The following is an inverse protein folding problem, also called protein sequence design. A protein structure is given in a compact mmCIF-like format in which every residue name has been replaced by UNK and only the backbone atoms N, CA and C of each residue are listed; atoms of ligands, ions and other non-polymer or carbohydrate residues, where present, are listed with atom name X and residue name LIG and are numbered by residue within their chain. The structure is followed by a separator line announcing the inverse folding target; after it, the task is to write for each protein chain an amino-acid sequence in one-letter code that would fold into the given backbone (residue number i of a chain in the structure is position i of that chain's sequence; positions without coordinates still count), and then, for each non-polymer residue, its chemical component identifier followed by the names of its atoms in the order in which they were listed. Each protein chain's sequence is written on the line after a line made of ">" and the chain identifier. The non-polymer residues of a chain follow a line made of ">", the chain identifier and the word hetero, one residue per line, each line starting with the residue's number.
data_IF_415158573770
#
_entry.id   IF_415158573770
#
_cell.length_a   1.000
_cell.length_b   1.000
_cell.length_c   1.000
_cell.angle_alpha   90.00
_cell.angle_beta   90.00
_cell.angle_gamma   90.00
#
_symmetry.space_group_name_H-M   'P 1'
#
loop_
_entity.id
_entity.type
_entity.pdbx_description
1 polymer ?
#
# COMPACT_ATOMS: atom_id res chain seq x y z
N UNK A 1 7.61 18.01 -8.00
CA UNK A 1 8.21 17.95 -9.38
C UNK A 1 9.79 18.10 -8.89
N UNK A 2 10.45 16.63 -8.22
CA UNK A 2 11.53 16.81 -7.76
C UNK A 2 13.05 16.96 -9.05
N UNK A 3 13.62 18.07 -8.72
CA UNK A 3 14.83 18.71 -9.78
C UNK A 3 16.18 18.14 -9.28
N UNK A 4 16.91 17.28 -10.33
CA UNK A 4 18.16 17.19 -9.96
C UNK A 4 19.10 17.85 -10.67
N UNK A 5 20.33 18.66 -10.41
CA UNK A 5 20.78 19.61 -11.63
C UNK A 5 22.42 18.51 -12.14
N UNK A 6 22.62 18.17 -13.29
CA UNK A 6 23.28 17.55 -13.49
C UNK A 6 24.87 18.50 -13.66
N UNK A 7 25.70 18.31 -13.15
CA UNK A 7 27.00 19.31 -13.13
C UNK A 7 27.09 19.65 -14.06
N UNK A 8 27.76 20.93 -14.85
CA UNK A 8 27.75 21.42 -15.71
C UNK A 8 29.30 20.17 -16.44
N UNK A 9 29.69 20.09 -17.33
CA UNK A 9 30.72 19.20 -18.08
C UNK A 9 31.03 19.74 -19.06
N UNK A 10 32.12 19.00 -20.38
CA UNK A 10 32.69 19.49 -21.04
C UNK A 10 31.95 18.69 -22.31
N UNK A 11 30.81 19.53 -23.29
CA UNK A 11 30.51 18.37 -24.34
C UNK A 11 31.64 17.25 -25.18
N UNK A 12 30.41 16.33 -25.69
CA UNK A 12 30.73 14.75 -25.47
C UNK A 12 31.91 14.03 -24.10
N UNK A 13 31.65 14.44 -23.39
CA UNK A 13 32.36 13.54 -22.27
C UNK A 13 30.39 13.31 -21.69
N UNK A 14 31.51 11.82 -20.99
CA UNK A 14 30.10 11.13 -20.13
C UNK A 14 29.98 11.75 -18.74
N UNK A 15 28.33 11.66 -18.71
CA UNK A 15 27.82 12.22 -17.80
C UNK A 15 27.60 11.04 -16.42
N UNK A 16 28.67 10.58 -15.21
CA UNK A 16 28.57 10.28 -14.71
C UNK A 16 27.45 9.84 -13.03
N UNK A 17 26.50 10.22 -13.48
CA UNK A 17 24.76 9.80 -13.29
C UNK A 17 24.23 8.69 -13.45
N UNK A 18 23.38 8.06 -12.61
CA UNK A 18 22.68 7.33 -12.80
C UNK A 18 20.98 7.46 -11.81
N UNK A 19 19.79 6.80 -12.52
CA UNK A 19 18.80 7.19 -11.94
C UNK A 19 18.33 6.17 -11.37
N UNK A 20 19.21 4.74 -10.96
CA UNK A 20 19.01 3.62 -10.74
C UNK A 20 18.83 3.38 -9.21
N UNK A 21 19.60 4.59 -8.13
CA UNK A 21 19.62 4.42 -6.53
C UNK A 21 18.20 5.19 -6.06
N UNK A 22 18.12 6.38 -6.97
CA UNK A 22 16.86 7.13 -6.47
C UNK A 22 15.00 6.19 -6.83
N UNK A 23 15.45 5.86 -8.57
CA UNK A 23 14.12 5.05 -8.54
C UNK A 23 13.88 3.81 -7.72
N UNK A 24 14.82 3.06 -7.14
CA UNK A 24 15.11 2.07 -6.46
C UNK A 24 14.56 2.85 -4.85
N UNK A 25 14.80 3.49 -4.57
CA UNK A 25 14.99 4.01 -3.52
C UNK A 25 13.11 4.54 -3.30
N UNK A 26 12.63 5.20 -4.56
CA UNK A 26 11.50 4.88 -4.16
C UNK A 26 10.07 3.80 -4.55
N UNK A 27 10.83 3.45 -5.26
CA UNK A 27 10.42 1.83 -5.41
C UNK A 27 10.03 1.16 -3.69
N UNK A 28 11.25 1.17 -3.25
CA UNK A 28 10.92 0.90 -1.73
C UNK A 28 10.04 1.91 -0.64
N UNK A 29 9.47 2.67 -1.70
CA UNK A 29 8.34 3.58 -0.79
C UNK A 29 7.48 3.06 -1.35
N UNK A 30 7.18 2.05 -2.26
CA UNK A 30 6.02 1.69 -2.51
C UNK A 30 5.30 2.31 -4.19
N UNK A 31 6.83 3.07 -4.65
CA UNK A 31 6.38 4.26 -6.17
C UNK A 31 6.82 3.12 -7.06
N UNK A 32 5.97 3.12 -8.23
CA UNK A 32 6.13 2.51 -9.66
C UNK A 32 6.51 3.25 -10.89
N UNK A 33 8.01 2.85 -11.45
CA UNK A 33 8.38 3.31 -12.81
C UNK A 33 7.73 2.98 -13.51
N UNK A 34 6.97 4.50 -14.07
CA UNK A 34 6.54 4.46 -15.20
C UNK A 34 6.89 4.87 -16.79
N UNK A 35 7.89 5.29 -16.47
CA UNK A 35 8.75 5.49 -18.09
C UNK A 35 10.41 6.39 -17.21
N UNK A 36 11.54 6.24 -18.03
CA UNK A 36 12.61 6.71 -17.29
C UNK A 36 13.45 6.94 -19.07
N UNK A 37 13.33 8.24 -19.51
CA UNK A 37 14.35 8.38 -20.77
C UNK A 37 15.83 8.24 -20.40
N UNK A 38 15.91 8.60 -19.06
CA UNK A 38 18.02 8.78 -19.25
C UNK A 38 18.63 7.38 -19.98
N UNK A 39 19.37 7.98 -20.65
CA UNK A 39 20.05 6.89 -21.12
C UNK A 39 21.27 6.27 -20.58
N UNK A 40 22.05 5.27 -20.82
CA UNK A 40 22.87 4.56 -20.01
C UNK A 40 24.67 5.16 -20.05
N UNK A 41 24.30 5.36 -21.12
CA UNK A 41 25.68 6.37 -22.06
C UNK A 41 25.68 8.00 -21.96
N UNK A 42 25.09 8.30 -21.68
CA UNK A 42 24.66 10.22 -21.47
C UNK A 42 25.80 10.49 -21.71
N UNK A 43 26.01 11.50 -22.47
CA UNK A 43 26.85 12.65 -22.84
C UNK A 43 26.38 14.30 -22.59
N UNK A 44 27.23 15.11 -21.97
CA UNK A 44 26.63 16.85 -22.54
C UNK A 44 27.05 16.79 -23.90
N UNK A 45 26.09 17.44 -24.31
CA UNK A 45 25.43 18.61 -25.43
C UNK A 45 25.53 19.68 -24.90
N UNK A 46 25.95 20.25 -26.61
CA UNK A 46 26.09 21.90 -26.64
C UNK A 46 24.17 22.40 -26.26
N UNK A 47 23.24 21.49 -26.72
CA UNK A 47 21.98 22.31 -26.61
C UNK A 47 21.44 22.16 -25.15
N UNK A 48 22.38 21.50 -24.27
CA UNK A 48 22.04 20.85 -22.86
C UNK A 48 20.99 19.67 -22.74
N UNK A 49 20.95 18.89 -22.01
CA UNK A 49 20.21 17.63 -21.77
C UNK A 49 18.81 18.27 -21.18
N UNK A 50 18.01 17.25 -21.05
CA UNK A 50 16.89 17.36 -20.56
C UNK A 50 16.43 15.70 -20.27
N UNK A 51 15.68 15.28 -19.46
CA UNK A 51 15.76 13.93 -18.98
C UNK A 51 14.70 13.63 -18.12
N UNK A 52 13.62 13.01 -17.99
CA UNK A 52 12.81 12.69 -17.24
C UNK A 52 12.33 11.13 -16.55
N UNK A 53 11.86 10.88 -15.16
CA UNK A 53 11.53 10.13 -14.68
C UNK A 53 10.58 10.09 -13.60
N UNK A 54 9.41 9.35 -14.08
CA UNK A 54 7.68 9.17 -13.92
C UNK A 54 7.91 8.25 -13.29
N UNK A 55 7.12 8.57 -11.82
CA UNK A 55 6.52 7.36 -11.28
C UNK A 55 5.10 8.04 -10.73
N UNK A 56 4.73 6.73 -10.73
CA UNK A 56 3.47 6.71 -9.72
C UNK A 56 3.13 5.85 -8.08
N UNK A 57 2.23 6.54 -7.40
CA UNK A 57 2.19 5.68 -6.42
C UNK A 57 1.56 4.45 -6.55
N UNK A 58 1.81 3.00 -6.31
CA UNK A 58 1.82 2.17 -6.26
C UNK A 58 0.42 2.06 -5.42
N UNK A 59 -0.48 0.84 -5.80
CA UNK A 59 -1.46 0.42 -5.06
C UNK A 59 -1.59 -1.45 -4.44
N UNK A 60 -2.05 -1.24 -3.31
CA UNK A 60 -1.82 -2.47 -2.67
C UNK A 60 -2.96 -3.16 -2.35
N UNK A 61 -3.68 -4.34 -2.23
CA UNK A 61 -4.99 -4.46 -1.98
C UNK A 61 -4.97 -5.04 0.11
N UNK A 62 -5.18 -4.88 0.30
CA UNK A 62 -5.11 -4.91 2.06
C UNK A 62 -6.80 -5.31 2.12
N UNK A 63 -6.68 -6.71 2.77
CA UNK A 63 -7.80 -7.64 3.34
C UNK A 63 -7.19 -7.66 4.98
N UNK A 64 -8.64 -8.35 5.64
CA UNK A 64 -8.81 -8.93 6.91
C UNK A 64 -7.43 -9.75 7.22
N UNK A 65 -7.50 -10.81 6.26
CA UNK A 65 -5.90 -11.45 6.44
C UNK A 65 -4.56 -10.68 5.87
N UNK A 66 -4.51 -9.52 5.39
CA UNK A 66 -3.05 -9.41 5.22
C UNK A 66 -2.02 -9.41 6.13
N UNK A 67 -1.05 -10.22 6.37
CA UNK A 67 -0.10 -10.15 7.03
C UNK A 67 0.66 -8.08 7.70
N UNK A 68 0.65 -8.04 8.94
CA UNK A 68 1.05 -6.97 8.89
C UNK A 68 2.39 -6.44 8.33
N UNK A 69 3.27 -7.00 8.43
CA UNK A 69 4.45 -7.14 7.44
C UNK A 69 4.77 -6.79 6.43
N UNK A 70 3.24 -6.51 5.76
CA UNK A 70 2.92 -6.45 4.40
C UNK A 70 2.03 -5.22 4.00
N UNK A 71 1.75 -4.63 5.35
CA UNK A 71 0.89 -3.41 5.23
C UNK A 71 1.67 -2.19 4.67
N UNK A 72 1.40 -1.38 3.68
CA UNK A 72 2.12 -0.30 3.40
C UNK A 72 2.57 0.90 4.21
N UNK A 73 3.49 1.25 4.74
CA UNK A 73 3.85 2.86 5.72
C UNK A 73 3.07 3.58 5.13
N UNK A 74 2.02 4.19 6.29
CA UNK A 74 1.38 5.29 6.00
C UNK A 74 0.19 4.58 5.32
N UNK A 75 0.02 3.69 5.23
CA UNK A 75 -1.49 3.21 5.66
C UNK A 75 -2.58 3.62 6.33
N UNK A 76 -4.26 4.21 6.10
CA UNK A 76 -4.71 4.76 7.16
C UNK A 76 -5.17 4.07 7.89
N UNK A 77 -5.75 4.67 9.13
CA UNK A 77 -6.20 3.33 10.08
C UNK A 77 -7.66 2.67 9.72
N UNK A 78 -8.52 3.42 9.22
CA UNK A 78 -9.76 2.97 8.66
C UNK A 78 -9.23 1.76 6.81
N UNK A 79 -7.98 1.37 6.59
CA UNK A 79 -7.57 0.97 5.66
C UNK A 79 -6.68 0.00 6.52
N UNK A 80 -6.41 -0.41 7.83
CA UNK A 80 -5.76 -1.33 8.40
C UNK A 80 -6.61 -3.11 8.26
N UNK A 81 -5.95 -3.81 8.60
CA UNK A 81 -6.43 -5.06 8.51
C UNK A 81 -7.65 -5.44 9.61
N UNK A 82 -6.95 -5.21 11.17
CA UNK A 82 -7.83 -5.14 11.71
C UNK A 82 -9.09 -3.94 11.85
N UNK A 83 -9.20 -3.14 11.13
CA UNK A 83 -10.38 -2.37 11.00
C UNK A 83 -11.22 -2.80 9.89
N UNK A 84 -10.50 -3.59 8.92
CA UNK A 84 -11.57 -4.39 8.23
C UNK A 84 -11.88 -5.86 8.70
N UNK A 85 -12.11 -5.72 10.36
CA UNK A 85 -12.53 -7.22 11.35
C UNK A 85 -13.78 -6.60 11.33
N UNK A 86 -15.00 -7.62 11.09
CA UNK A 86 -16.11 -7.51 11.96
C UNK A 86 -16.63 -8.43 12.85
N UNK A 87 -16.67 -8.54 14.10
CA UNK A 87 -17.39 -9.37 14.54
C UNK A 87 -18.90 -9.21 14.73
N UNK A 88 -19.93 -10.67 14.51
CA UNK A 88 -20.86 -10.29 14.79
C UNK A 88 -21.28 -11.32 16.02
N UNK A 89 -22.12 -11.10 17.17
CA UNK A 89 -22.37 -11.65 18.06
C UNK A 89 -24.03 -11.55 18.06
N UNK A 90 -24.94 -12.62 18.06
CA UNK A 90 -26.23 -13.00 18.45
C UNK A 90 -26.50 -13.60 19.53
N UNK A 91 -27.17 -12.90 20.66
CA UNK A 91 -27.67 -13.47 21.78
C UNK A 91 -28.92 -13.38 21.89
N UNK A 92 -29.22 -15.09 21.67
CA UNK A 92 -30.95 -15.20 22.38
C UNK A 92 -31.09 -15.20 23.65
N UNK A 93 -31.56 -14.62 24.11
CA UNK A 93 -32.45 -14.37 25.84
C UNK A 93 -33.80 -15.55 25.86
N UNK A 94 -33.91 -16.33 27.14
CA UNK A 94 -34.71 -17.49 27.19
C UNK A 94 -35.49 -16.83 28.47
N UNK A 95 -36.98 -15.70 28.46
CA UNK A 95 -37.76 -15.52 29.72
C UNK A 95 -38.58 -15.91 29.59
N UNK A 96 -39.56 -16.02 31.10
CA UNK A 96 -40.97 -16.00 30.91
C UNK A 96 -42.05 -15.10 30.35
N UNK A 97 -42.83 -15.55 30.39
CA UNK A 97 -44.19 -14.23 29.89
C UNK A 97 -43.91 -12.85 31.42
N UNK A 98 -43.61 -13.21 32.26
CA UNK A 98 -43.39 -12.31 33.64
C UNK A 98 -42.05 -11.61 33.20
N UNK A 99 -41.09 -11.97 32.50
CA UNK A 99 -39.94 -11.49 32.39
C UNK A 99 -38.84 -12.19 33.21
N UNK A 100 -39.14 -13.03 34.12
CA UNK A 100 -38.37 -13.80 34.56
C UNK A 100 -37.02 -14.76 33.75
N UNK A 101 -36.26 -15.02 34.01
CA UNK A 101 -35.32 -15.74 33.28
C UNK A 101 -35.92 -17.04 33.32
N UNK A 102 -35.99 -17.84 32.21
CA UNK A 102 -36.29 -19.24 32.16
C UNK A 102 -35.48 -20.32 32.57
N UNK A 103 -35.56 -20.76 33.52
CA UNK A 103 -34.83 -21.83 33.71
C UNK A 103 -34.99 -23.25 33.68
N UNK A 104 -35.79 -23.58 32.64
CA UNK A 104 -36.25 -24.59 31.97
C UNK A 104 -34.73 -25.24 31.18
N UNK A 105 -35.06 -26.31 30.24
CA UNK A 105 -34.36 -26.73 29.24
C UNK A 105 -34.19 -25.89 27.87
N UNK A 106 -33.18 -24.95 27.95
CA UNK A 106 -32.67 -24.09 26.34
C UNK A 106 -32.99 -24.85 25.05
N UNK A 107 -33.34 -24.65 24.36
CA UNK A 107 -32.89 -25.56 22.68
C UNK A 107 -31.27 -25.51 22.70
N UNK A 108 -31.07 -26.24 21.88
CA UNK A 108 -29.66 -26.50 21.99
C UNK A 108 -29.14 -25.51 20.29
N UNK A 109 -28.25 -24.38 20.22
CA UNK A 109 -28.48 -23.87 19.57
C UNK A 109 -28.10 -24.74 18.20
N UNK A 110 -28.98 -24.68 17.10
CA UNK A 110 -28.52 -25.36 15.97
C UNK A 110 -27.31 -24.18 15.26
N UNK A 111 -26.49 -25.21 14.54
CA UNK A 111 -24.95 -24.46 14.52
C UNK A 111 -25.00 -23.32 13.09
N UNK A 112 -24.47 -22.05 13.66
CA UNK A 112 -24.58 -20.91 13.31
C UNK A 112 -24.73 -21.34 11.67
N UNK A 113 -25.71 -19.96 10.89
CA UNK A 113 -25.57 -20.28 9.31
C UNK A 113 -24.20 -20.14 9.22
N UNK A 114 -23.82 -20.91 8.19
CA UNK A 114 -22.36 -20.40 7.46
C UNK A 114 -23.00 -18.70 6.71
N UNK A 115 -22.72 -17.73 6.88
CA UNK A 115 -22.41 -16.88 6.10
C UNK A 115 -21.39 -16.62 4.46
#
# INVERSE_FOLDING_TARGET
>A
MSTYDIPKGTVGSKINYSTTETINNYEKQGYVLVSNNYPTDAVYKVSGNDYQVHLVEGVQPITPDTPPTDVPTGTPENAQPSALKKDVSLTVKYVNSDGSQFTGTVPARKSKPKL
#
